data_IF_753161289159
#
_entry.id   IF_753161289159
#
_cell.length_a   1.000
_cell.length_b   1.000
_cell.length_c   1.000
_cell.angle_alpha   90.00
_cell.angle_beta   90.00
_cell.angle_gamma   90.00
#
_symmetry.space_group_name_H-M   'P 1'
#
loop_
_entity.id
_entity.type
_entity.pdbx_description
1 polymer ?
#
# COMPACT_ATOMS: atom_id res chain seq x y z
N UNK A 1 42.58 -1.13 -3.60
CA UNK A 1 41.11 -0.70 -4.31
C UNK A 1 39.92 -1.43 -3.24
N UNK A 2 39.37 -1.36 -2.84
CA UNK A 2 38.37 -1.52 -2.42
C UNK A 2 37.23 -1.66 -2.59
N UNK A 3 37.13 -2.90 -3.78
CA UNK A 3 36.00 -3.17 -4.36
C UNK A 3 34.49 -3.06 -3.43
N UNK A 4 33.16 -2.77 -4.24
CA UNK A 4 32.09 -3.11 -3.64
C UNK A 4 31.49 -4.52 -3.73
N UNK A 5 31.15 -5.31 -2.21
CA UNK A 5 30.88 -5.82 -2.28
C UNK A 5 29.27 -6.29 -2.24
N UNK A 6 28.55 -6.86 -3.15
CA UNK A 6 27.56 -6.70 -3.74
C UNK A 6 26.68 -8.20 -2.49
N UNK A 7 26.34 -7.84 -1.57
CA UNK A 7 25.45 -8.33 -0.82
C UNK A 7 23.69 -8.86 -1.19
N UNK A 8 23.33 -9.96 -0.63
CA UNK A 8 21.71 -9.99 -0.96
C UNK A 8 21.64 -8.99 -0.17
N UNK A 9 20.01 -8.14 -0.59
CA UNK A 9 19.96 -7.57 0.11
C UNK A 9 18.72 -8.12 1.57
N UNK A 10 18.98 -7.69 2.31
CA UNK A 10 18.35 -8.44 3.96
C UNK A 10 17.64 -6.99 4.19
N UNK A 11 15.92 -6.70 4.32
CA UNK A 11 15.41 -5.43 3.94
C UNK A 11 15.63 -5.67 5.94
N UNK A 12 15.98 -6.06 6.97
CA UNK A 12 15.63 -5.82 8.03
C UNK A 12 16.95 -5.32 8.75
N UNK A 13 18.23 -5.26 7.58
CA UNK A 13 19.37 -5.20 8.17
C UNK A 13 19.36 -3.55 8.66
N UNK A 14 19.48 -3.59 9.47
CA UNK A 14 19.45 -1.81 10.33
C UNK A 14 18.26 -1.03 11.58
N UNK A 15 17.07 -2.55 11.13
CA UNK A 15 16.27 -1.94 12.05
C UNK A 15 15.96 -2.35 13.32
N UNK A 16 15.56 -1.84 15.03
CA UNK A 16 15.50 -1.97 15.74
C UNK A 16 14.87 -3.60 15.80
N UNK A 17 15.24 -4.63 16.64
CA UNK A 17 14.68 -5.89 16.86
C UNK A 17 13.05 -5.90 17.20
N UNK A 18 12.44 -4.61 18.36
CA UNK A 18 11.12 -4.55 18.57
C UNK A 18 10.63 -4.37 17.18
N UNK A 19 11.34 -3.50 16.18
CA UNK A 19 10.43 -2.86 15.44
C UNK A 19 9.98 -4.03 14.35
N UNK A 20 11.29 -5.07 14.00
CA UNK A 20 11.01 -6.01 13.34
C UNK A 20 10.34 -7.08 13.57
N UNK A 21 9.86 -7.27 14.95
CA UNK A 21 8.72 -8.39 15.38
C UNK A 21 7.97 -7.98 15.80
N UNK A 22 7.38 -6.43 15.60
CA UNK A 22 6.09 -5.38 15.71
C UNK A 22 5.77 -5.73 14.20
N UNK A 23 6.69 -5.54 13.17
CA UNK A 23 6.26 -5.32 11.78
C UNK A 23 5.18 -7.09 11.49
N UNK A 24 6.05 -7.89 12.04
CA UNK A 24 5.39 -9.61 11.70
C UNK A 24 4.63 -9.54 12.81
N UNK A 25 4.44 -9.04 13.81
CA UNK A 25 3.43 -9.46 14.78
C UNK A 25 2.33 -8.97 14.47
N UNK A 26 2.19 -7.82 13.77
CA UNK A 26 1.28 -6.80 12.76
C UNK A 26 0.34 -7.18 11.42
N UNK A 27 1.08 -8.29 11.00
CA UNK A 27 0.63 -9.50 10.05
C UNK A 27 0.17 -10.22 9.86
N UNK A 28 0.51 -10.91 11.36
CA UNK A 28 -0.35 -12.35 12.37
C UNK A 28 -1.12 -11.94 12.77
N UNK A 29 -1.42 -10.95 13.01
CA UNK A 29 -2.52 -10.34 13.70
C UNK A 29 -3.81 -10.16 13.04
N UNK A 30 -3.31 -9.79 11.36
CA UNK A 30 -4.20 -9.50 10.27
C UNK A 30 -4.85 -11.08 9.76
N UNK A 31 -4.04 -12.33 9.97
CA UNK A 31 -4.34 -13.87 10.08
C UNK A 31 -5.28 -14.39 10.93
N UNK A 32 -4.81 -14.08 11.96
CA UNK A 32 -5.59 -14.16 13.44
C UNK A 32 -6.71 -13.63 14.17
N UNK A 33 -7.42 -12.66 12.80
CA UNK A 33 -8.45 -11.90 13.39
C UNK A 33 -8.38 -11.22 14.48
N UNK A 34 -7.42 -10.64 14.57
CA UNK A 34 -7.42 -9.88 16.04
C UNK A 34 -6.58 -10.30 17.44
N UNK A 35 -6.83 -12.32 17.45
CA UNK A 35 -6.26 -12.83 18.42
C UNK A 35 -4.93 -12.36 18.76
N UNK A 36 -4.82 -11.66 19.67
CA UNK A 36 -3.24 -11.30 19.98
C UNK A 36 -2.38 -12.73 20.56
N UNK A 37 -3.53 -13.81 21.32
CA UNK A 37 -2.83 -14.53 22.30
C UNK A 37 -2.31 -15.90 21.00
N UNK A 38 -3.06 -16.03 20.25
CA UNK A 38 -2.77 -16.86 18.81
C UNK A 38 -1.67 -15.95 18.09
N UNK A 39 -1.97 -14.96 17.59
CA UNK A 39 -0.88 -14.23 16.79
C UNK A 39 0.87 -14.19 17.72
N UNK A 40 0.56 -13.83 18.88
CA UNK A 40 2.07 -14.28 19.58
C UNK A 40 2.62 -15.80 19.71
N UNK A 41 1.52 -16.65 19.55
CA UNK A 41 1.99 -17.98 19.72
C UNK A 41 2.24 -18.29 18.50
N UNK A 42 2.08 -17.99 17.31
CA UNK A 42 2.74 -18.13 15.95
C UNK A 42 3.87 -17.46 15.80
N UNK A 43 4.20 -16.27 16.39
CA UNK A 43 5.63 -15.46 16.33
C UNK A 43 6.40 -16.34 17.20
N UNK A 44 5.91 -16.81 18.17
CA UNK A 44 6.98 -17.42 18.63
C UNK A 44 7.63 -19.04 18.55
N UNK A 45 6.75 -19.39 17.44
CA UNK A 45 7.50 -20.48 16.89
C UNK A 45 7.90 -20.54 15.52
N UNK A 46 7.38 -19.12 14.77
CA UNK A 46 8.30 -18.55 13.96
C UNK A 46 9.88 -18.26 14.26
N UNK A 47 10.44 -17.47 15.25
CA UNK A 47 11.05 -17.38 16.02
C UNK A 47 11.90 -18.97 16.46
N UNK A 48 11.48 -19.73 16.89
CA UNK A 48 11.87 -20.63 17.07
C UNK A 48 12.19 -21.86 15.76
N UNK A 49 11.81 -21.59 14.29
CA UNK A 49 12.22 -21.96 13.15
C UNK A 49 13.28 -21.16 12.38
N UNK A 50 13.12 -19.90 12.31
CA UNK A 50 14.20 -18.87 12.00
C UNK A 50 15.30 -17.86 12.67
N UNK A 51 14.92 -18.06 13.78
CA UNK A 51 16.23 -16.97 14.37
C UNK A 51 15.62 -16.07 14.70
N UNK A 52 14.65 -15.48 14.61
CA UNK A 52 14.29 -13.98 14.31
C UNK A 52 14.48 -12.94 15.54
N UNK A 53 15.00 -13.75 16.77
CA UNK A 53 15.61 -13.11 18.29
C UNK A 53 16.84 -13.21 18.59
N UNK A 54 17.44 -12.85 19.93
CA UNK A 54 19.19 -12.97 19.58
C UNK A 54 18.34 -12.83 21.21
N UNK A 55 20.31 -13.40 21.99
CA UNK A 55 20.71 -13.90 23.07
C UNK A 55 20.60 -12.40 23.91
N UNK A 56 20.29 -10.84 23.28
CA UNK A 56 20.13 -9.81 23.56
C UNK A 56 18.23 -9.22 24.31
N UNK A 57 17.52 -9.79 23.23
CA UNK A 57 16.46 -9.65 22.63
C UNK A 57 15.12 -10.83 22.38
N UNK A 58 14.42 -11.04 23.62
CA UNK A 58 13.49 -12.38 23.12
C UNK A 58 12.11 -12.02 23.00
N UNK A 59 11.20 -12.80 22.62
CA UNK A 59 9.87 -12.96 22.60
C UNK A 59 9.15 -12.27 24.07
N UNK A 60 9.98 -12.74 24.89
CA UNK A 60 9.03 -12.40 26.22
C UNK A 60 9.54 -10.84 26.26
N UNK A 61 10.81 -10.01 25.77
CA UNK A 61 11.24 -8.96 25.90
C UNK A 61 10.22 -8.27 24.89
N UNK A 62 9.74 -8.36 24.14
CA UNK A 62 8.56 -8.19 22.63
C UNK A 62 7.50 -7.74 23.76
N UNK A 63 6.98 -9.11 24.34
CA UNK A 63 5.29 -8.98 24.92
C UNK A 63 5.50 -7.71 25.85
N UNK A 64 6.22 -7.83 26.48
CA UNK A 64 6.95 -6.37 27.93
C UNK A 64 6.82 -5.08 27.19
N UNK A 65 7.55 -5.29 26.34
CA UNK A 65 7.84 -3.72 25.23
C UNK A 65 6.02 -3.44 24.78
N UNK A 66 5.63 -4.34 23.81
CA UNK A 66 4.54 -3.99 23.18
C UNK A 66 3.15 -3.92 24.29
N UNK A 67 3.45 -4.21 25.67
CA UNK A 67 2.78 -3.54 27.09
C UNK A 67 3.25 -2.20 27.06
N UNK A 68 4.35 -1.78 27.38
CA UNK A 68 4.67 -0.53 27.66
C UNK A 68 4.14 0.35 26.89
N UNK A 69 4.18 -0.06 25.31
CA UNK A 69 4.16 1.22 24.24
C UNK A 69 2.70 1.05 24.39
N UNK A 70 2.43 0.58 25.07
CA UNK A 70 0.60 0.09 24.63
C UNK A 70 -0.23 -0.32 23.84
N UNK A 71 0.33 -1.25 23.16
CA UNK A 71 0.22 -2.05 22.02
C UNK A 71 -1.30 -3.07 22.32
N UNK A 72 -0.39 -3.87 23.67
CA UNK A 72 -1.18 -4.91 24.15
C UNK A 72 -1.62 -4.39 26.04
N UNK A 73 -2.94 -4.65 25.56
CA UNK A 73 -3.69 -4.67 27.32
C UNK A 73 -3.55 -6.51 27.94
N UNK A 74 -3.20 -6.68 29.13
CA UNK A 74 -3.11 -7.96 29.66
C UNK A 74 -4.86 -7.81 30.62
N UNK A 75 -5.50 -8.91 30.66
CA UNK A 75 -6.58 -9.15 31.02
C UNK A 75 -6.50 -9.49 32.18
N UNK A 76 -7.28 -8.77 33.69
CA UNK A 76 -6.59 -9.23 34.97
C UNK A 76 -7.31 -10.66 35.47
N UNK A 77 -8.73 -11.12 34.42
CA UNK A 77 -8.97 -11.92 35.04
C UNK A 77 -8.50 -13.63 34.35
N UNK A 78 -8.21 -13.34 33.72
CA UNK A 78 -7.79 -14.79 32.74
C UNK A 78 -6.94 -14.74 32.01
N UNK A 79 -5.51 -13.29 32.19
CA UNK A 79 -3.93 -13.82 31.38
C UNK A 79 -4.16 -13.55 29.98
N UNK A 80 -5.45 -13.26 29.61
CA UNK A 80 -5.62 -13.08 28.06
C UNK A 80 -4.47 -11.62 27.87
N UNK A 81 -4.35 -11.65 26.59
CA UNK A 81 -3.88 -10.72 25.92
C UNK A 81 -5.14 -9.58 25.39
N UNK A 82 -5.14 -8.70 24.93
CA UNK A 82 -6.57 -7.49 24.15
C UNK A 82 -5.25 -7.05 23.25
N UNK A 83 -5.50 -6.28 22.28
CA UNK A 83 -5.34 -5.44 21.69
C UNK A 83 -5.58 -4.33 21.90
N UNK A 84 -5.16 -3.02 21.79
CA UNK A 84 -5.45 -1.56 22.25
C UNK A 84 -6.11 -0.83 20.74
N UNK A 85 -6.80 -0.26 21.08
CA UNK A 85 -7.22 0.77 19.81
C UNK A 85 -5.86 1.50 18.95
N UNK A 86 -4.82 1.80 19.60
CA UNK A 86 -3.65 1.95 18.95
C UNK A 86 -2.82 0.88 18.18
N UNK A 87 -2.75 -0.60 18.34
CA UNK A 87 -2.73 -1.29 17.88
C UNK A 87 -3.86 -1.66 16.54
N UNK A 88 -5.07 -1.82 16.94
CA UNK A 88 -6.43 -1.60 15.90
C UNK A 88 -6.23 -0.10 14.95
N UNK A 89 -5.66 0.95 14.88
CA UNK A 89 -5.21 1.94 14.64
C UNK A 89 -4.46 1.45 13.80
N UNK A 90 -3.15 0.89 14.32
CA UNK A 90 -1.33 0.62 13.39
C UNK A 90 -1.93 -0.48 12.41
N UNK A 91 -2.65 -1.27 12.35
CA UNK A 91 -3.16 -2.28 11.82
C UNK A 91 -3.63 -1.72 10.84
N UNK A 92 -5.11 -0.86 10.78
CA UNK A 92 -5.95 0.00 9.72
C UNK A 92 -4.68 0.71 8.93
N UNK A 93 -3.46 1.51 9.55
CA UNK A 93 -3.13 2.51 8.60
C UNK A 93 -1.72 1.78 7.76
N UNK A 94 -1.62 0.60 8.52
CA UNK A 94 -0.59 -0.55 7.93
C UNK A 94 -1.25 -0.96 6.67
N UNK A 95 -2.53 -1.65 7.04
CA UNK A 95 -3.16 -2.04 5.64
C UNK A 95 -3.21 -1.53 4.51
N UNK A 96 -3.64 0.09 4.53
CA UNK A 96 -4.25 1.02 3.75
C UNK A 96 -2.46 1.30 3.14
N UNK A 97 -1.02 1.91 3.96
CA UNK A 97 -0.20 1.76 3.43
C UNK A 97 0.10 0.80 2.58
N UNK A 98 -0.07 -1.10 2.43
CA UNK A 98 0.70 -1.81 2.17
C UNK A 98 -0.49 -1.85 0.60
N UNK A 99 -1.84 -1.32 0.74
CA UNK A 99 -2.53 -1.22 0.07
C UNK A 99 -1.89 0.18 -1.28
N UNK A 100 -1.70 1.44 -0.74
CA UNK A 100 -0.93 2.29 -1.73
C UNK A 100 0.53 2.41 -1.71
N UNK A 101 1.05 1.38 -1.00
CA UNK A 101 3.16 1.27 -1.06
C UNK A 101 3.36 0.63 -1.60
N UNK A 102 3.12 -0.81 -2.23
CA UNK A 102 3.55 -1.40 -2.86
C UNK A 102 3.32 -1.02 -4.67
N UNK A 103 3.74 -0.27 -5.11
CA UNK A 103 3.74 0.66 -6.16
C UNK A 103 5.05 0.46 -6.82
N UNK A 104 5.20 0.29 -8.12
CA UNK A 104 6.60 -0.14 -9.16
C UNK A 104 7.33 1.46 -9.05
N UNK A 105 8.36 1.41 -9.58
CA UNK A 105 9.10 2.65 -9.84
C UNK A 105 8.75 3.50 -11.30
N UNK A 106 7.73 3.96 -11.88
CA UNK A 106 7.45 4.93 -12.40
C UNK A 106 7.08 6.51 -12.24
N UNK A 107 6.82 7.23 -13.55
CA UNK A 107 6.95 8.97 -13.48
C UNK A 107 5.97 9.53 -12.05
N UNK A 108 6.62 10.67 -11.39
CA UNK A 108 6.52 11.79 -10.88
C UNK A 108 5.10 11.80 -9.90
N UNK A 109 4.81 11.27 -8.81
CA UNK A 109 3.18 11.08 -8.07
C UNK A 109 3.18 11.45 -6.58
N UNK A 110 2.81 11.27 -5.82
CA UNK A 110 2.64 11.54 -4.71
C UNK A 110 2.75 10.48 -3.42
N UNK A 111 3.45 8.95 -4.07
CA UNK A 111 3.44 8.00 -3.56
C UNK A 111 4.84 7.73 -2.84
N UNK A 112 5.05 7.42 -1.48
CA UNK A 112 6.49 7.51 -0.99
C UNK A 112 6.78 5.43 -2.30
N UNK A 113 7.92 5.88 -2.72
CA UNK A 113 8.83 4.46 -3.31
C UNK A 113 9.71 4.11 -2.36
N UNK A 114 10.29 3.29 -2.18
CA UNK A 114 11.42 2.29 -0.94
C UNK A 114 12.76 2.53 -1.98
N UNK A 115 12.21 3.12 -2.96
CA UNK A 115 13.48 3.32 -3.95
C UNK A 115 13.94 4.86 -4.73
N UNK A 116 15.06 5.27 -4.34
CA UNK A 116 15.69 6.66 -4.59
C UNK A 116 16.04 6.51 -5.84
N UNK A 117 15.91 7.86 -6.61
CA UNK A 117 16.55 8.07 -7.86
C UNK A 117 15.82 8.82 -9.05
N UNK A 118 16.20 9.13 -10.42
CA UNK A 118 15.49 10.34 -11.38
C UNK A 118 14.24 10.89 -10.74
N UNK A 119 14.01 11.64 -9.69
CA UNK A 119 12.96 12.42 -9.86
C UNK A 119 12.26 13.67 -10.34
N UNK A 120 11.59 14.24 -10.27
CA UNK A 120 11.75 15.59 -10.36
C UNK A 120 11.61 16.63 -9.29
N UNK A 121 11.33 16.49 -8.06
CA UNK A 121 11.45 17.32 -6.87
C UNK A 121 12.61 16.93 -6.07
N UNK A 122 13.17 18.29 -5.66
CA UNK A 122 14.34 18.34 -5.11
C UNK A 122 14.02 17.90 -4.07
N UNK A 123 14.56 16.90 -3.11
CA UNK A 123 14.99 16.79 -1.49
C UNK A 123 15.65 17.80 -1.36
N UNK A 124 15.70 18.57 -0.06
CA UNK A 124 16.76 19.59 0.29
C UNK A 124 18.24 18.61 1.37
N UNK A 125 17.75 17.11 1.50
CA UNK A 125 18.95 16.54 1.99
C UNK A 125 19.93 16.28 0.71
N UNK A 126 20.98 16.43 1.12
CA UNK A 126 22.34 16.45 0.15
C UNK A 126 23.18 14.84 0.42
N UNK A 127 23.38 14.34 -0.55
CA UNK A 127 24.79 13.35 -0.46
C UNK A 127 25.75 13.62 -1.95
N UNK A 128 26.73 12.70 -1.18
CA UNK A 128 28.03 12.68 -2.15
C UNK A 128 27.95 12.11 -3.54
N UNK A 129 28.14 13.00 -4.59
CA UNK A 129 27.90 12.39 -6.21
C UNK A 129 28.80 11.36 -6.18
N UNK A 130 27.85 10.24 -7.28
CA UNK A 130 28.20 9.06 -7.43
C UNK A 130 28.40 9.28 -9.16
N UNK A 131 29.56 8.61 -9.25
CA UNK A 131 29.35 8.08 -11.34
C UNK A 131 28.46 7.78 -11.84
N UNK A 132 27.35 8.53 -12.48
CA UNK A 132 26.62 8.06 -13.54
C UNK A 132 25.08 9.02 -12.62
N UNK A 133 25.38 9.96 -11.98
CA UNK A 133 24.25 10.88 -11.35
C UNK A 133 24.00 11.61 -12.48
N UNK A 134 22.99 12.96 -12.48
CA UNK A 134 22.77 13.46 -13.64
C UNK A 134 23.03 14.71 -12.57
N UNK A 135 23.99 15.56 -13.89
CA UNK A 135 24.72 16.69 -13.69
C UNK A 135 23.63 17.90 -13.01
N UNK A 136 22.33 18.10 -13.64
CA UNK A 136 21.19 18.47 -13.14
C UNK A 136 20.60 19.11 -11.66
N UNK A 137 20.73 17.93 -11.10
CA UNK A 137 20.84 17.40 -9.73
C UNK A 137 22.13 17.60 -8.78
N UNK A 138 23.07 18.42 -9.14
CA UNK A 138 24.08 18.73 -8.66
C UNK A 138 24.20 20.25 -7.61
N UNK A 139 24.05 19.80 -6.50
CA UNK A 139 24.33 20.99 -5.55
C UNK A 139 25.99 22.41 -5.40
N UNK A 140 25.53 22.73 -6.79
CA UNK A 140 26.80 23.55 -6.86
C UNK A 140 26.91 24.49 -5.61
N UNK A 141 26.31 25.05 -5.07
CA UNK A 141 26.49 25.67 -3.49
C UNK A 141 26.80 25.01 -2.33
N UNK A 142 27.20 23.95 -2.11
CA UNK A 142 27.05 22.86 -1.47
C UNK A 142 28.49 22.63 -2.10
N UNK A 143 28.33 21.98 -2.98
CA UNK A 143 29.96 21.62 -3.79
C UNK A 143 31.06 22.62 -3.77
N UNK A 144 30.90 23.61 -4.24
CA UNK A 144 32.12 25.32 -4.08
C UNK A 144 32.41 25.16 -2.40
N UNK A 145 31.15 24.81 -1.44
CA UNK A 145 31.37 25.16 -0.09
C UNK A 145 32.28 24.02 0.37
N UNK A 146 31.81 22.75 -0.31
CA UNK A 146 33.33 21.82 0.22
C UNK A 146 34.21 21.93 -0.53
N UNK A 147 34.44 22.14 -1.27
CA UNK A 147 35.89 22.35 -2.11
C UNK A 147 36.66 23.26 -1.32
N UNK A 148 35.63 24.93 -1.31
CA UNK A 148 36.70 25.66 -0.29
C UNK A 148 37.28 24.95 1.01
N UNK A 149 36.65 24.43 1.89
CA UNK A 149 36.86 23.78 3.03
C UNK A 149 38.03 22.87 2.84
N UNK A 150 38.08 21.96 1.63
CA UNK A 150 38.79 20.85 1.51
C UNK A 150 40.15 21.27 0.75
N UNK A 151 40.43 22.39 -0.02
CA UNK A 151 41.10 22.52 -0.60
C UNK A 151 41.70 24.28 -0.75
N UNK A 152 40.87 24.98 0.42
CA UNK A 152 41.40 26.50 0.59
C UNK A 152 40.96 27.73 -0.18
N UNK A 153 40.99 28.52 -0.03
CA UNK A 153 40.65 29.96 -0.83
C UNK A 153 41.98 30.30 -1.79
N UNK A 154 42.96 29.86 -2.03
CA UNK A 154 43.83 30.38 -2.49
C UNK A 154 44.06 30.07 -4.05
N UNK A 155 43.33 28.83 -4.45
CA UNK A 155 42.95 28.27 -5.17
C UNK A 155 42.10 27.40 -5.58
N UNK A 156 41.01 27.62 -6.29
CA UNK A 156 39.59 27.15 -6.58
C UNK A 156 39.47 25.76 -7.32
N UNK A 157 40.12 24.82 -6.69
CA UNK A 157 40.05 23.42 -7.08
C UNK A 157 39.00 22.64 -6.62
N UNK A 158 38.15 22.05 -7.59
CA UNK A 158 36.75 21.18 -7.56
C UNK A 158 37.39 19.84 -7.77
N UNK A 159 37.08 18.66 -6.91
CA UNK A 159 37.27 17.32 -7.15
C UNK A 159 35.89 16.70 -7.07
N UNK A 160 35.70 15.15 -7.30
CA UNK A 160 34.58 14.49 -7.54
C UNK A 160 33.74 14.56 -6.22
N UNK A 161 35.15 14.65 -5.37
CA UNK A 161 34.62 14.32 -3.63
C UNK A 161 33.90 15.11 -3.33
N UNK A 162 34.23 16.84 -3.52
CA UNK A 162 33.38 17.62 -2.94
C UNK A 162 32.04 18.22 -3.60
N UNK A 163 31.50 17.14 -4.59
CA UNK A 163 30.50 17.36 -5.60
C UNK A 163 29.47 16.62 -4.66
N UNK A 164 28.47 17.22 -3.94
CA UNK A 164 27.11 17.20 -3.81
C UNK A 164 25.88 17.43 -4.62
N UNK A 165 25.03 16.41 -4.36
CA UNK A 165 24.13 16.14 -5.57
C UNK A 165 22.58 16.24 -4.12
N UNK A 166 21.27 16.83 -4.76
CA UNK A 166 20.39 17.22 -4.27
C UNK A 166 20.13 15.54 -4.19
N UNK A 167 19.06 14.31 -3.10
CA UNK A 167 18.64 13.71 -2.97
C UNK A 167 17.04 14.00 -4.37
N UNK A 168 16.52 13.13 -5.33
CA UNK A 168 15.13 12.97 -5.74
C UNK A 168 14.24 12.00 -5.19
N UNK A 169 13.38 12.97 -4.50
CA UNK A 169 12.06 12.10 -3.78
C UNK A 169 10.91 11.56 -5.55
N UNK A 170 11.34 9.95 -5.46
CA UNK A 170 10.38 9.27 -6.45
C UNK A 170 9.67 9.00 -6.14
N UNK A 171 7.94 9.77 -6.09
CA UNK A 171 6.89 9.81 -6.17
C UNK A 171 6.14 9.39 -7.24
N UNK A 172 5.70 7.80 -7.31
CA UNK A 172 5.18 7.73 -8.19
C UNK A 172 2.96 8.05 -8.74
N UNK A 173 3.11 8.35 -9.46
CA UNK A 173 1.60 8.10 -9.99
C UNK A 173 1.08 7.19 -10.18
N UNK A 174 -0.45 7.00 -9.79
CA UNK A 174 -1.40 5.33 -9.76
C UNK A 174 -2.42 6.00 -10.65
N UNK A 175 -2.68 4.82 -11.42
CA UNK A 175 -4.48 4.78 -12.28
C UNK A 175 -5.06 3.47 -11.35
N UNK A 176 -6.29 4.33 -10.41
CA UNK A 176 -7.00 3.31 -9.81
C UNK A 176 -8.82 3.41 -10.67
N UNK A 177 -9.30 2.16 -10.60
CA UNK A 177 -10.62 2.16 -11.02
C UNK A 177 -11.37 1.66 -9.65
N UNK A 178 -12.06 2.76 -9.34
CA UNK A 178 -13.53 1.73 -8.51
C UNK A 178 -14.15 1.26 -8.61
N UNK A 179 -14.42 -0.13 -8.30
CA UNK A 179 -15.61 -1.11 -9.33
C UNK A 179 -16.34 -1.11 -8.16
N UNK A 180 -17.92 -1.33 -8.60
CA UNK A 180 -18.96 -1.02 -6.90
C UNK A 180 -19.53 -2.13 -7.23
N UNK A 181 -20.24 -3.10 -7.00
CA UNK A 181 -21.34 -3.53 -6.93
C UNK A 181 -22.63 -3.40 -6.80
N UNK A 182 -23.67 -3.19 -7.90
CA UNK A 182 -24.83 -2.91 -7.63
C UNK A 182 -25.89 -3.75 -8.01
N UNK A 183 -25.50 -5.17 -7.95
CA UNK A 183 -26.52 -6.51 -8.19
C UNK A 183 -27.53 -6.45 -6.79
N UNK A 184 -28.25 -7.40 -6.56
CA UNK A 184 -29.56 -7.57 -5.79
C UNK A 184 -28.75 -8.29 -4.58
N UNK A 185 -27.53 -9.21 -4.74
CA UNK A 185 -26.49 -9.60 -3.45
C UNK A 185 -27.23 -8.95 -2.44
N UNK A 186 -26.78 -7.25 -3.45
CA UNK A 186 -26.28 -6.09 -1.79
C UNK A 186 -27.09 -5.78 -1.25
N UNK A 187 -28.40 -6.23 -1.02
CA UNK A 187 -29.48 -5.81 -0.14
C UNK A 187 -30.22 -7.46 -0.39
N UNK A 188 -29.74 -8.19 -0.28
CA UNK A 188 -30.34 -9.64 -0.19
C UNK A 188 -30.35 -10.14 1.20
N UNK A 189 -31.24 -11.30 1.30
CA UNK A 189 -31.60 -10.99 3.29
C UNK A 189 -31.68 -10.38 3.87
N UNK A 190 -32.24 -8.90 3.93
CA UNK A 190 -32.40 -7.66 4.90
C UNK A 190 -31.21 -7.20 4.72
N UNK A 191 -30.03 -7.34 4.59
CA UNK A 191 -28.99 -6.85 4.96
C UNK A 191 -28.68 -5.76 4.06
N UNK A 192 -28.46 -4.64 4.27
CA UNK A 192 -27.89 -3.33 3.67
C UNK A 192 -26.12 -3.30 3.54
N UNK A 193 -26.05 -3.93 2.49
CA UNK A 193 -24.87 -3.78 1.97
C UNK A 193 -24.23 -2.96 1.39
N UNK A 194 -25.00 -2.48 0.79
CA UNK A 194 -25.24 -1.24 -0.59
C UNK A 194 -24.18 0.07 0.14
N UNK A 195 -25.40 0.29 1.71
CA UNK A 195 -25.01 1.53 1.92
C UNK A 195 -23.68 1.78 2.29
N UNK A 196 -23.08 0.58 3.43
CA UNK A 196 -21.71 0.94 3.88
C UNK A 196 -20.71 0.44 2.89
N UNK A 197 -20.98 0.03 2.03
CA UNK A 197 -20.28 0.16 0.50
C UNK A 197 -20.15 1.57 -0.59
N UNK A 198 -21.19 2.21 -0.05
CA UNK A 198 -20.95 3.82 -1.05
C UNK A 198 -20.43 4.75 0.07
N UNK A 199 -20.55 4.12 1.44
CA UNK A 199 -19.58 4.88 2.54
C UNK A 199 -17.67 4.94 2.04
N UNK A 200 -17.80 3.79 1.89
CA UNK A 200 -16.23 3.29 1.88
C UNK A 200 -15.84 4.01 0.81
N UNK A 201 -16.37 4.28 -0.55
CA UNK A 201 -16.06 3.78 -1.58
C UNK A 201 -16.20 5.89 -1.95
N UNK A 202 -17.02 6.30 -0.96
CA UNK A 202 -16.75 7.77 -1.08
C UNK A 202 -15.57 8.49 -0.21
N UNK A 203 -15.27 7.31 1.19
CA UNK A 203 -14.13 7.76 1.66
C UNK A 203 -13.19 7.83 1.00
N UNK A 204 -13.15 7.04 0.45
CA UNK A 204 -11.82 6.37 -0.74
C UNK A 204 -11.57 7.03 -1.71
N UNK A 205 -12.60 7.56 -2.16
CA UNK A 205 -12.63 8.39 -3.45
C UNK A 205 -11.81 9.68 -2.70
N UNK A 206 -12.49 10.61 -1.90
CA UNK A 206 -12.08 11.91 -1.10
C UNK A 206 -10.72 11.61 -0.51
N UNK A 207 -10.45 10.35 -0.08
CA UNK A 207 -9.00 10.28 -0.10
C UNK A 207 -7.93 10.58 -0.86
N UNK A 208 -8.04 9.39 -1.54
CA UNK A 208 -7.51 9.74 -2.59
C UNK A 208 -6.96 10.93 -3.54
N UNK A 209 -8.19 11.31 -3.95
CA UNK A 209 -8.13 12.96 -4.67
C UNK A 209 -7.45 14.19 -3.66
N UNK A 210 -7.58 14.17 -2.70
CA UNK A 210 -6.99 14.83 -1.65
C UNK A 210 -5.64 14.55 -1.03
N UNK A 211 -5.40 13.02 -0.58
CA UNK A 211 -4.04 12.89 -0.63
C UNK A 211 -3.22 12.55 -1.68
N UNK A 212 -3.44 12.35 -3.18
CA UNK A 212 -2.85 12.31 -3.92
C UNK A 212 -3.79 12.77 -5.46
N UNK A 213 -3.60 14.42 -4.92
CA UNK A 213 -3.85 14.82 -6.29
C UNK A 213 -3.18 14.47 -7.73
N UNK A 214 -2.40 14.11 -7.76
CA UNK A 214 -1.50 13.82 -9.57
C UNK A 214 -1.85 11.86 -9.74
N UNK A 215 -2.62 11.27 -8.34
CA UNK A 215 -3.76 10.19 -9.34
C UNK A 215 -4.73 10.43 -10.30
N UNK A 216 -5.00 9.21 -10.83
CA UNK A 216 -6.30 9.07 -11.45
C UNK A 216 -7.21 7.97 -10.50
N UNK A 217 -8.42 8.71 -10.76
CA UNK A 217 -9.38 7.62 -10.16
C UNK A 217 -10.57 7.57 -10.93
N UNK A 218 -10.80 6.32 -11.44
CA UNK A 218 -12.41 6.61 -12.01
C UNK A 218 -12.95 5.46 -11.54
N UNK A 219 -14.70 5.85 -11.46
CA UNK A 219 -15.56 4.71 -11.16
C UNK A 219 -16.44 4.05 -11.95
N UNK A 220 -16.27 2.82 -11.68
CA UNK A 220 -17.03 1.87 -12.11
C UNK A 220 -18.52 1.08 -11.56
N UNK A 221 -19.57 0.88 -11.69
CA UNK A 221 -20.75 0.05 -11.26
C UNK A 221 -20.99 -0.79 -11.91
N UNK A 222 -21.09 -2.30 -11.87
CA UNK A 222 -21.68 -3.28 -12.27
C UNK A 222 -22.31 -4.31 -11.79
N UNK A 223 -23.34 -4.68 -12.63
CA UNK A 223 -24.58 -5.10 -12.64
C UNK A 223 -24.49 -6.71 -13.75
N UNK A 224 -25.65 -6.16 -14.07
CA UNK A 224 -25.72 -7.35 -15.55
C UNK A 224 -24.18 -6.80 -16.83
N UNK A 225 -24.53 -5.72 -16.53
CA UNK A 225 -23.27 -4.93 -17.45
C UNK A 225 -22.69 -4.01 -16.60
N UNK A 226 -21.47 -3.32 -16.77
CA UNK A 226 -21.02 -2.57 -16.08
C UNK A 226 -20.75 -1.08 -17.01
N UNK A 227 -20.77 0.12 -16.36
CA UNK A 227 -20.49 1.58 -17.05
C UNK A 227 -20.09 2.41 -16.22
N UNK A 228 -19.31 3.57 -16.61
CA UNK A 228 -18.72 4.75 -15.46
C UNK A 228 -19.56 5.58 -14.76
N UNK A 229 -19.05 6.03 -13.90
CA UNK A 229 -20.00 7.02 -12.68
C UNK A 229 -19.19 8.07 -12.88
N UNK A 230 -19.43 9.32 -12.19
CA UNK A 230 -18.64 10.09 -11.52
C UNK A 230 -18.76 10.18 -9.68
N UNK A 231 -17.86 11.01 -9.08
CA UNK A 231 -17.73 10.71 -7.77
C UNK A 231 -19.38 11.32 -6.81
N UNK A 232 -19.79 12.03 -7.90
CA UNK A 232 -21.12 12.95 -8.00
C UNK A 232 -22.01 11.71 -7.16
N UNK A 233 -22.01 11.00 -8.04
CA UNK A 233 -23.08 10.21 -8.00
C UNK A 233 -23.27 8.69 -7.25
N UNK A 234 -22.06 8.61 -6.59
CA UNK A 234 -21.87 7.85 -5.70
C UNK A 234 -23.01 7.47 -4.34
N UNK A 235 -23.47 8.83 -3.88
CA UNK A 235 -24.95 8.59 -2.56
C UNK A 235 -25.77 8.08 -3.20
N UNK A 236 -26.28 8.36 -4.15
CA UNK A 236 -27.16 7.93 -5.23
C UNK A 236 -27.40 6.88 -5.87
N UNK A 237 -26.26 6.06 -5.40
CA UNK A 237 -26.60 4.63 -6.25
C UNK A 237 -27.36 3.74 -5.10
N UNK A 238 -28.22 3.36 -6.44
CA UNK A 238 -29.05 2.15 -5.89
C UNK A 238 -29.08 1.03 -6.64
N UNK A 239 -29.17 -0.43 -5.48
CA UNK A 239 -29.66 -1.71 -5.89
C UNK A 239 -30.30 -1.91 -7.00
N UNK A 240 -30.24 -2.59 -8.07
CA UNK A 240 -30.90 -2.47 -9.26
C UNK A 240 -31.39 -4.25 -9.07
N UNK A 241 -32.69 -4.65 -9.81
CA UNK A 241 -32.89 -6.24 -10.40
C UNK A 241 -31.52 -6.98 -11.05
N UNK A 242 -30.38 -6.41 -10.52
CA UNK A 242 -29.13 -6.84 -11.62
C UNK A 242 -28.59 -8.12 -10.97
N UNK A 243 -27.55 -8.85 -11.60
CA UNK A 243 -26.90 -10.49 -11.68
C UNK A 243 -25.22 -9.70 -11.14
N UNK A 244 -24.60 -10.54 -10.75
CA UNK A 244 -23.16 -10.00 -10.49
C UNK A 244 -22.59 -10.37 -11.47
N UNK A 245 -22.03 -9.65 -12.84
CA UNK A 245 -21.47 -9.37 -14.06
C UNK A 245 -19.97 -9.18 -13.86
N UNK A 246 -19.19 -9.57 -12.81
CA UNK A 246 -18.00 -9.18 -12.45
C UNK A 246 -17.04 -9.45 -13.91
N UNK A 247 -17.28 -10.10 -14.54
CA UNK A 247 -16.73 -10.06 -16.20
C UNK A 247 -16.84 -8.21 -16.96
N UNK A 248 -17.47 -8.60 -17.39
CA UNK A 248 -18.10 -7.12 -17.98
C UNK A 248 -17.39 -5.74 -17.14
N UNK A 249 -17.63 -5.89 -15.46
CA UNK A 249 -16.80 -4.93 -14.74
C UNK A 249 -15.14 -4.84 -14.66
N UNK A 250 -14.38 -6.00 -14.90
CA UNK A 250 -13.52 -6.03 -14.86
C UNK A 250 -12.95 -5.82 -16.35
N UNK A 251 -13.55 -6.15 -17.49
CA UNK A 251 -13.35 -5.91 -18.52
C UNK A 251 -13.22 -4.13 -18.72
N UNK A 252 -14.27 -3.75 -18.12
CA UNK A 252 -13.93 -1.93 -18.31
C UNK A 252 -13.44 -1.23 -17.74
N UNK A 253 -13.31 -1.71 -16.47
CA UNK A 253 -12.10 -1.30 -15.38
C UNK A 253 -10.54 -1.41 -16.59
N UNK A 254 -10.17 -2.63 -16.78
CA UNK A 254 -9.17 -3.02 -17.62
C UNK A 254 -9.19 -1.87 -18.83
N UNK A 255 -10.36 -1.48 -19.76
CA UNK A 255 -9.71 -0.96 -20.72
C UNK A 255 -9.84 0.78 -20.27
N UNK A 256 -10.17 0.72 -18.88
CA UNK A 256 -10.39 2.51 -19.06
C UNK A 256 -8.26 2.38 -18.02
N UNK A 257 -8.32 1.44 -18.11
CA UNK A 257 -6.56 1.84 -17.11
C UNK A 257 -5.69 1.21 -17.96
N UNK A 258 -6.29 0.50 -19.14
CA UNK A 258 -4.93 0.85 -20.47
C UNK A 258 -4.73 1.82 -21.27
N UNK A 259 -6.15 2.47 -20.96
CA UNK A 259 -5.70 3.78 -21.67
C UNK A 259 -4.83 4.89 -21.04
N UNK A 260 -4.83 4.51 -19.88
CA UNK A 260 -4.17 5.33 -18.80
C UNK A 260 -2.48 5.38 -18.91
N UNK A 261 -1.54 6.40 -19.00
CA UNK A 261 -0.67 6.49 -19.09
C UNK A 261 0.40 5.95 -18.03
N UNK A 262 -0.01 6.06 -16.80
CA UNK A 262 0.03 5.94 -15.43
C UNK A 262 0.74 4.27 -15.64
N UNK A 263 2.28 3.91 -15.14
CA UNK A 263 2.48 2.65 -15.27
C UNK A 263 1.82 1.79 -14.15
N UNK A 264 1.38 2.49 -12.68
CA UNK A 264 1.08 1.63 -11.93
C UNK A 264 -0.84 1.66 -11.76
N UNK A 265 -1.05 0.76 -11.85
CA UNK A 265 -2.25 0.58 -12.39
C UNK A 265 -3.10 -0.36 -10.90
N UNK A 266 -4.20 -0.06 -10.67
CA UNK A 266 -4.95 -0.88 -9.58
C UNK A 266 -6.30 -0.76 -9.74
N UNK A 267 -7.14 -1.92 -9.20
CA UNK A 267 -8.43 -1.86 -9.07
C UNK A 267 -8.99 -2.23 -7.86
N UNK A 268 -9.70 -1.66 -7.37
CA UNK A 268 -10.43 -1.62 -6.15
C UNK A 268 -11.86 -2.34 -5.95
N UNK A 269 -12.35 -3.51 -5.99
CA UNK A 269 -13.42 -4.11 -6.07
C UNK A 269 -14.16 -3.88 -4.78
N UNK A 270 -15.67 -3.62 -4.71
CA UNK A 270 -16.57 -3.62 -3.89
C UNK A 270 -17.82 -4.76 -4.26
N UNK A 271 -18.01 -5.55 -3.32
CA UNK A 271 -19.15 -6.73 -3.91
C UNK A 271 -18.97 -7.68 -2.87
N UNK A 272 -20.33 -7.83 -2.65
CA UNK A 272 -20.97 -9.05 -1.12
C UNK A 272 -20.97 -11.17 -2.48
N UNK A 273 -20.76 -10.20 -3.57
CA UNK A 273 -21.33 -11.48 -4.05
C UNK A 273 -20.34 -12.65 -5.21
N UNK A 274 -20.78 -13.79 -5.33
CA UNK A 274 -20.25 -14.75 -6.38
C UNK A 274 -20.44 -14.25 -7.53
N UNK A 275 -20.01 -13.85 -8.32
CA UNK A 275 -20.12 -13.82 -9.53
C UNK A 275 -21.26 -14.87 -10.47
N UNK A 276 -22.65 -14.19 -10.81
CA UNK A 276 -23.87 -15.49 -10.77
C UNK A 276 -23.89 -14.80 -12.46
N UNK A 277 -23.23 -13.94 -13.66
CA UNK A 277 -23.67 -13.53 -14.49
C UNK A 277 -22.28 -13.42 -15.54
N UNK A 278 -23.07 -13.74 -16.57
CA UNK A 278 -21.61 -13.50 -17.99
C UNK A 278 -22.55 -13.02 -19.39
N UNK A 279 -22.03 -12.13 -19.96
CA UNK A 279 -22.48 -12.27 -21.28
C UNK A 279 -21.88 -13.36 -22.27
N UNK A 280 -22.12 -13.73 -23.56
CA UNK A 280 -21.53 -14.59 -24.32
C UNK A 280 -22.78 -14.45 -25.42
N UNK A 281 -22.07 -14.02 -26.58
CA UNK A 281 -22.50 -13.90 -27.95
C UNK A 281 -23.61 -12.72 -27.70
N UNK A 282 -23.89 -11.94 -27.13
CA UNK A 282 -24.86 -10.64 -26.99
C UNK A 282 -26.08 -11.31 -26.03
N UNK A 283 -26.03 -12.80 -25.05
CA UNK A 283 -27.36 -12.81 -24.19
C UNK A 283 -26.41 -13.36 -22.80
N UNK A 284 -26.88 -12.86 -22.10
CA UNK A 284 -26.85 -13.20 -20.59
C UNK A 284 -27.00 -14.69 -20.13
N UNK A 285 -25.91 -15.51 -19.44
CA UNK A 285 -25.92 -16.37 -19.01
C UNK A 285 -25.59 -16.00 -17.67
N UNK A 286 -27.10 -16.88 -16.91
CA UNK A 286 -27.06 -16.10 -15.09
C UNK A 286 -27.57 -17.92 -14.51
N UNK A 287 -26.58 -18.03 -13.80
CA UNK A 287 -26.60 -19.06 -12.39
C UNK A 287 -26.24 -18.13 -11.08
N UNK A 288 -27.99 -18.27 -10.95
CA UNK A 288 -28.23 -17.46 -9.14
C UNK A 288 -28.07 -18.62 -8.35
N UNK A 289 -27.55 -20.08 -8.67
CA UNK A 289 -27.38 -21.29 -7.76
C UNK A 289 -26.47 -21.86 -7.39
N UNK A 290 -25.46 -21.31 -6.50
CA UNK A 290 -24.16 -22.32 -6.09
C UNK A 290 -22.78 -21.74 -7.38
N UNK A 291 -21.77 -22.48 -7.31
CA UNK A 291 -20.72 -22.20 -7.95
C UNK A 291 -20.75 -22.64 -9.32
N UNK A 292 -20.79 -21.82 -10.39
CA UNK A 292 -21.04 -22.11 -11.85
C UNK A 292 -19.28 -22.28 -12.98
N UNK A 293 -19.33 -23.68 -12.97
CA UNK A 293 -17.94 -23.72 -13.28
C UNK A 293 -17.12 -22.89 -15.09
N UNK A 294 -18.47 -22.17 -15.21
CA UNK A 294 -18.55 -21.16 -17.16
C UNK A 294 -18.65 -19.86 -16.42
N UNK A 295 -18.97 -19.55 -15.01
CA UNK A 295 -18.44 -18.60 -14.78
C UNK A 295 -17.14 -17.93 -14.00
N UNK A 296 -16.67 -19.10 -13.41
CA UNK A 296 -15.62 -18.75 -12.91
C UNK A 296 -14.19 -19.22 -13.56
#
# INVERSE_FOLDING_TARGET
MKGFVFSEFRPDEGKPPFQRLLDMFMELLQYTSGDASEALNWLTQLDRQYGLTNDDYGIGDFIEDLKNNGYLEEQPLDGRFRITAKTEQGIRQRSLDEIFGKLKKTKSGNHRTNKTGQGDELNPETRSYEFGDALETIDFTGSIRNSLINHGIDQLSMHQEDLEIYETDFKTQTSTVLMIDISHSMILYGEDRITPAKKVAMALSELITTRYPKDTLDIVVFGNDAWQITMKDLPYLEVGPYHTNTVAGLELAMDILRRRKNQNKQIFMITDGKPTCLKIGGKYYKNSFGIDSKIL
#
